data_IF_907603433462
#
_entry.id   IF_907603433462
#
_cell.length_a   1.000
_cell.length_b   1.000
_cell.length_c   1.000
_cell.angle_alpha   90.00
_cell.angle_beta   90.00
_cell.angle_gamma   90.00
#
_symmetry.space_group_name_H-M   'P 1'
#
loop_
_entity.id
_entity.type
_entity.pdbx_description
1 polymer ?
#
# COMPACT_ATOMS: atom_id res chain seq x y z
N UNK A 1 56.75 -58.97 17.84
CA UNK A 1 56.98 -59.86 19.41
C UNK A 1 55.61 -59.25 20.50
N UNK A 2 54.91 -60.16 20.80
CA UNK A 2 54.69 -62.10 20.91
C UNK A 2 53.10 -62.19 21.18
N UNK A 3 52.43 -62.70 20.30
CA UNK A 3 50.86 -63.20 20.80
C UNK A 3 50.16 -63.72 21.86
N UNK A 4 48.96 -63.49 22.61
CA UNK A 4 47.94 -64.71 23.30
C UNK A 4 46.83 -63.86 23.38
N UNK A 5 45.53 -64.91 22.97
CA UNK A 5 45.15 -65.65 22.69
C UNK A 5 43.67 -65.71 22.65
N UNK A 6 42.05 -65.15 22.21
CA UNK A 6 41.35 -65.82 22.01
C UNK A 6 40.59 -65.05 23.34
N UNK A 7 38.84 -65.11 23.63
CA UNK A 7 37.95 -66.38 23.06
C UNK A 7 36.28 -65.75 22.81
N UNK A 8 35.94 -66.41 21.84
CA UNK A 8 34.59 -66.69 20.78
C UNK A 8 33.45 -66.95 21.91
N UNK A 9 32.25 -65.69 21.01
CA UNK A 9 31.34 -66.59 21.28
C UNK A 9 30.32 -65.88 19.91
N UNK A 10 29.79 -66.96 19.09
CA UNK A 10 28.96 -66.80 18.08
C UNK A 10 27.59 -67.10 18.60
N UNK A 11 26.83 -65.88 17.92
CA UNK A 11 25.61 -66.45 18.12
C UNK A 11 24.81 -65.54 16.24
N UNK A 12 24.45 -67.10 15.79
CA UNK A 12 23.58 -66.92 14.51
C UNK A 12 22.20 -66.78 14.37
N UNK A 13 21.56 -66.04 13.88
CA UNK A 13 20.32 -66.23 13.58
C UNK A 13 19.76 -65.33 11.90
N UNK A 14 19.69 -65.70 11.81
CA UNK A 14 18.82 -66.01 10.06
C UNK A 14 18.41 -64.83 9.17
N UNK A 15 18.87 -64.42 8.01
CA UNK A 15 18.42 -64.18 7.11
C UNK A 15 16.63 -63.82 6.98
N UNK A 16 16.06 -62.73 6.82
CA UNK A 16 14.63 -62.24 6.14
C UNK A 16 15.01 -61.36 5.00
N UNK A 17 15.35 -61.39 3.94
CA UNK A 17 15.25 -60.89 2.82
C UNK A 17 13.85 -60.38 2.33
N UNK A 18 13.66 -58.99 2.50
CA UNK A 18 12.03 -58.77 2.26
C UNK A 18 12.47 -57.66 1.05
N UNK A 19 12.19 -57.69 -0.25
CA UNK A 19 12.28 -56.86 -0.92
C UNK A 19 11.14 -56.76 -1.38
N UNK A 20 10.62 -55.09 -1.40
CA UNK A 20 9.13 -54.68 -1.45
C UNK A 20 9.68 -53.76 -3.06
N UNK A 21 9.12 -54.05 -4.03
CA UNK A 21 8.84 -53.32 -5.02
C UNK A 21 7.96 -52.21 -4.87
N UNK A 22 8.56 -50.96 -4.32
CA UNK A 22 7.17 -50.10 -4.08
C UNK A 22 6.93 -49.06 -5.22
N UNK A 23 6.10 -49.54 -6.27
CA UNK A 23 6.37 -48.68 -7.60
C UNK A 23 5.04 -47.46 -7.02
N UNK A 24 5.75 -46.16 -6.71
CA UNK A 24 4.86 -45.01 -6.82
C UNK A 24 4.29 -44.80 -8.07
N UNK A 25 2.83 -45.20 -8.04
CA UNK A 25 1.98 -44.60 -8.77
C UNK A 25 2.19 -43.09 -8.37
N UNK A 26 2.60 -42.25 -9.57
CA UNK A 26 2.09 -40.94 -9.59
C UNK A 26 0.75 -40.78 -10.08
N UNK A 27 -0.33 -40.62 -9.25
CA UNK A 27 -1.57 -40.19 -9.78
C UNK A 27 -1.69 -38.46 -9.50
N UNK A 28 -1.54 -37.89 -10.64
CA UNK A 28 -1.50 -36.35 -10.98
C UNK A 28 -2.92 -35.87 -10.78
N UNK A 29 -3.32 -35.50 -9.47
CA UNK A 29 -4.20 -34.73 -9.32
C UNK A 29 -4.34 -33.38 -10.05
N UNK A 30 -4.63 -33.44 -11.37
CA UNK A 30 -4.68 -31.96 -11.82
C UNK A 30 -6.05 -31.28 -11.22
N UNK A 31 -5.06 -30.00 -10.61
CA UNK A 31 -5.67 -29.16 -10.12
C UNK A 31 -6.18 -28.30 -10.86
N UNK A 32 -7.66 -28.36 -11.34
CA UNK A 32 -7.59 -27.80 -12.40
C UNK A 32 -8.33 -25.76 -11.64
N UNK A 33 -7.43 -24.90 -11.31
CA UNK A 33 -7.19 -23.98 -10.78
C UNK A 33 -8.33 -23.15 -11.85
N UNK A 34 -9.36 -23.41 -11.74
CA UNK A 34 -10.38 -22.35 -12.18
C UNK A 34 -9.98 -20.89 -12.38
N UNK A 35 -9.64 -20.21 -12.94
CA UNK A 35 -8.90 -19.01 -13.14
C UNK A 35 -10.64 -17.98 -13.36
N UNK A 36 -10.80 -17.67 -11.76
CA UNK A 36 -11.92 -16.46 -11.68
C UNK A 36 -11.44 -15.53 -12.37
N UNK A 37 -12.28 -15.11 -13.93
CA UNK A 37 -12.31 -14.21 -14.44
C UNK A 37 -13.04 -12.88 -13.46
N UNK A 38 -11.34 -11.94 -12.75
CA UNK A 38 -12.03 -11.06 -12.38
C UNK A 38 -12.66 -9.65 -13.41
N UNK A 39 -13.39 -10.10 -12.61
CA UNK A 39 -14.51 -8.81 -13.52
C UNK A 39 -13.72 -7.19 -12.87
N UNK A 40 -13.49 -6.59 -14.59
CA UNK A 40 -13.35 -5.02 -14.24
C UNK A 40 -13.60 -4.37 -12.75
N UNK A 41 -13.31 -3.87 -11.75
CA UNK A 41 -14.12 -3.16 -10.71
C UNK A 41 -14.34 -1.75 -11.65
N UNK A 42 -15.51 -1.56 -11.84
CA UNK A 42 -16.33 0.09 -12.26
C UNK A 42 -15.75 0.83 -11.29
N UNK A 43 -15.33 1.60 -11.32
CA UNK A 43 -15.25 2.70 -10.41
C UNK A 43 -16.46 4.04 -10.36
N UNK A 44 -16.93 4.13 -9.22
CA UNK A 44 -18.00 4.75 -9.24
C UNK A 44 -17.71 5.89 -9.76
N UNK A 45 -18.08 6.70 -10.45
CA UNK A 45 -18.17 8.26 -11.28
C UNK A 45 -18.62 9.10 -9.94
N UNK A 46 -17.87 10.08 -9.37
CA UNK A 46 -17.83 11.27 -8.27
C UNK A 46 -17.60 12.03 -8.81
N UNK A 47 -19.25 13.25 -8.94
CA UNK A 47 -19.26 14.87 -9.92
C UNK A 47 -18.40 15.56 -8.54
N UNK A 48 -18.92 15.31 -7.55
CA UNK A 48 -18.36 16.31 -5.89
C UNK A 48 -16.75 15.89 -5.78
N UNK A 49 -15.80 17.00 -6.40
CA UNK A 49 -14.33 17.11 -6.51
C UNK A 49 -13.91 17.04 -5.10
N UNK A 50 -14.34 17.46 -4.07
CA UNK A 50 -14.67 17.50 -2.89
C UNK A 50 -14.94 16.44 -1.63
N UNK A 51 -15.84 15.06 -2.35
CA UNK A 51 -16.17 14.05 -1.80
C UNK A 51 -15.75 13.28 -0.63
N UNK A 52 -13.94 13.45 -1.37
CA UNK A 52 -13.32 12.76 -0.25
C UNK A 52 -12.54 14.19 0.96
N UNK A 53 -13.04 15.19 1.14
CA UNK A 53 -12.21 16.23 1.33
C UNK A 53 -12.42 16.37 3.09
N UNK A 54 -11.74 16.51 4.16
CA UNK A 54 -11.70 16.61 5.75
C UNK A 54 -12.23 18.11 5.21
N UNK A 55 -11.46 19.01 4.28
CA UNK A 55 -11.59 20.84 4.62
C UNK A 55 -12.84 20.83 3.35
N UNK A 56 -14.15 20.79 3.37
CA UNK A 56 -15.23 21.23 2.41
C UNK A 56 -14.93 22.99 1.84
N UNK A 57 -14.28 23.74 2.75
CA UNK A 57 -14.32 24.79 2.14
C UNK A 57 -12.78 25.10 1.27
N UNK A 58 -13.11 25.01 0.37
CA UNK A 58 -11.68 24.47 -0.77
C UNK A 58 -12.36 25.77 -2.27
N UNK A 59 -11.76 26.83 -2.72
CA UNK A 59 -12.05 27.10 -3.67
C UNK A 59 -11.38 26.47 -5.51
N UNK A 60 -12.14 25.73 -5.58
CA UNK A 60 -11.20 24.73 -6.65
C UNK A 60 -11.07 25.49 -7.59
N UNK A 61 -11.89 26.56 -8.17
CA UNK A 61 -11.38 27.89 -9.15
C UNK A 61 -10.04 28.02 -9.15
N UNK A 62 -9.54 28.54 -7.89
CA UNK A 62 -7.99 28.36 -7.77
C UNK A 62 -6.91 27.53 -8.18
N UNK A 63 -6.83 26.79 -8.50
CA UNK A 63 -6.16 25.40 -8.83
C UNK A 63 -5.56 25.54 -9.91
N UNK A 64 -3.90 25.57 -10.15
CA UNK A 64 -3.43 25.95 -11.18
C UNK A 64 -2.17 24.75 -11.46
N UNK A 65 -2.25 24.65 -12.97
CA UNK A 65 -3.23 24.61 -14.25
C UNK A 65 -4.28 24.19 -13.89
N UNK A 66 -4.97 23.93 -14.77
CA UNK A 66 -6.64 23.64 -15.28
C UNK A 66 -6.31 21.69 -14.43
N UNK A 67 -6.81 21.70 -13.73
CA UNK A 67 -6.49 19.30 -12.73
C UNK A 67 -6.90 18.67 -13.49
N UNK A 68 -6.22 17.57 -13.93
CA UNK A 68 -6.56 16.68 -14.57
C UNK A 68 -7.16 15.42 -13.27
N UNK A 69 -8.40 15.77 -12.98
CA UNK A 69 -9.24 14.58 -12.05
C UNK A 69 -9.00 13.73 -12.16
N UNK A 70 -8.44 12.56 -11.18
CA UNK A 70 -7.99 10.87 -11.38
C UNK A 70 -10.10 10.38 -11.48
N UNK A 71 -9.72 9.19 -12.62
CA UNK A 71 -11.30 8.86 -12.72
C UNK A 71 -10.80 7.44 -12.34
N UNK A 72 -9.81 6.76 -11.47
CA UNK A 72 -10.11 5.55 -11.17
C UNK A 72 -10.39 5.36 -9.43
N UNK A 73 -10.48 4.10 -9.09
CA UNK A 73 -10.45 3.72 -7.93
C UNK A 73 -9.15 2.95 -7.10
N UNK A 74 -8.30 3.09 -7.81
CA UNK A 74 -7.02 2.19 -7.73
C UNK A 74 -6.64 2.51 -5.95
N UNK A 75 -6.44 1.70 -5.16
CA UNK A 75 -5.84 2.40 -3.64
C UNK A 75 -4.71 3.45 -3.97
N UNK A 76 -4.88 4.19 -2.89
CA UNK A 76 -3.43 5.02 -2.90
C UNK A 76 -2.72 5.27 -1.41
N UNK A 77 -1.36 5.33 -1.65
CA UNK A 77 -1.02 5.41 -0.34
C UNK A 77 -0.01 7.04 0.45
N UNK A 78 -0.12 7.28 1.27
CA UNK A 78 0.91 7.95 2.33
C UNK A 78 1.44 8.05 3.09
N UNK A 79 2.84 7.77 3.04
CA UNK A 79 3.46 7.93 4.13
C UNK A 79 3.78 9.36 5.10
N UNK A 80 3.73 9.24 6.39
CA UNK A 80 3.38 10.23 7.35
C UNK A 80 4.04 9.75 8.44
N UNK A 81 4.48 11.02 9.45
CA UNK A 81 4.72 10.65 10.59
C UNK A 81 4.34 10.93 11.75
N UNK A 82 3.07 11.50 11.81
CA UNK A 82 1.71 11.21 12.82
C UNK A 82 1.27 9.93 12.78
N UNK A 83 0.48 9.44 13.84
CA UNK A 83 0.05 7.88 14.26
C UNK A 83 -1.16 7.82 14.11
N UNK A 84 -1.83 6.56 13.68
CA UNK A 84 -3.36 6.31 13.47
C UNK A 84 -4.01 6.68 14.69
N UNK A 85 -3.48 6.80 15.79
CA UNK A 85 -4.43 7.87 16.81
C UNK A 85 -4.73 9.10 16.26
N UNK A 86 -3.85 9.91 15.78
CA UNK A 86 -4.61 10.93 15.00
C UNK A 86 -4.97 11.34 13.83
N UNK A 87 -4.84 10.46 13.06
CA UNK A 87 -5.19 10.29 11.38
C UNK A 87 -6.55 9.76 11.54
N UNK A 88 -6.73 8.68 12.06
CA UNK A 88 -7.94 8.23 11.79
C UNK A 88 -9.41 8.99 12.44
N UNK A 89 -9.08 10.11 13.83
CA UNK A 89 -10.25 10.80 14.30
C UNK A 89 -10.27 12.33 13.06
N UNK A 90 -8.94 12.69 12.85
CA UNK A 90 -9.03 14.06 12.05
C UNK A 90 -9.03 13.63 10.34
N UNK A 91 -8.28 13.05 10.29
CA UNK A 91 -8.44 12.56 9.14
C UNK A 91 -6.86 12.93 8.66
N UNK A 92 -6.66 13.41 6.69
CA UNK A 92 -4.93 14.09 6.68
C UNK A 92 -5.97 15.49 6.19
N UNK A 93 -5.72 16.47 6.73
CA UNK A 93 -5.89 18.04 7.02
C UNK A 93 -4.43 18.72 6.11
N UNK A 94 -5.27 19.30 5.28
CA UNK A 94 -4.72 20.08 4.82
C UNK A 94 -3.80 21.32 5.38
N UNK A 95 -2.54 21.85 4.66
CA UNK A 95 -1.69 22.92 5.33
C UNK A 95 -2.63 24.22 5.64
N UNK A 96 -2.92 24.81 4.71
CA UNK A 96 -3.42 25.68 4.36
C UNK A 96 -4.57 26.28 3.33
N UNK A 97 -5.69 25.80 3.49
CA UNK A 97 -7.05 26.42 2.64
C UNK A 97 -6.92 27.53 2.05
N UNK A 98 -6.75 28.60 3.28
CA UNK A 98 -7.40 30.23 2.52
C UNK A 98 -5.93 30.77 1.87
N UNK A 99 -5.43 30.41 1.99
CA UNK A 99 -3.78 31.62 1.54
C UNK A 99 -2.43 30.70 1.04
N UNK A 100 -3.13 29.42 1.07
CA UNK A 100 -1.46 28.06 0.61
C UNK A 100 -1.64 28.38 -0.54
N UNK A 101 -0.71 27.41 -1.45
CA UNK A 101 -0.05 27.07 -2.73
C UNK A 101 -1.49 26.39 -3.54
N UNK A 102 -2.38 27.28 -4.06
CA UNK A 102 -3.19 26.57 -4.82
C UNK A 102 -2.13 26.06 -6.87
N UNK A 103 -1.05 26.55 -6.68
CA UNK A 103 -0.23 25.76 -7.79
C UNK A 103 0.25 24.79 -8.03
N UNK A 104 -0.46 23.30 -8.19
CA UNK A 104 0.02 22.51 -8.04
C UNK A 104 1.77 21.88 -8.20
N UNK A 105 2.39 22.49 -9.09
CA UNK A 105 3.41 22.21 -9.94
C UNK A 105 4.26 23.06 -8.49
N UNK A 106 4.46 24.01 -8.24
CA UNK A 106 5.02 24.95 -7.28
C UNK A 106 4.85 23.70 -5.80
N UNK A 107 3.49 23.78 -5.76
CA UNK A 107 3.36 23.09 -4.50
C UNK A 107 4.63 21.45 -4.61
N UNK A 108 4.15 20.79 -5.54
CA UNK A 108 4.73 19.64 -5.83
C UNK A 108 6.38 19.73 -5.92
N UNK A 109 6.94 20.82 -6.45
CA UNK A 109 8.09 21.32 -6.20
C UNK A 109 9.20 22.17 -5.16
N UNK A 110 8.35 22.48 -4.01
CA UNK A 110 8.52 23.10 -2.89
C UNK A 110 8.52 22.36 -1.87
N UNK A 111 6.61 22.30 -1.98
CA UNK A 111 6.53 21.03 -0.38
C UNK A 111 6.39 22.43 0.64
N UNK A 112 5.51 23.52 0.33
CA UNK A 112 5.13 24.46 0.97
C UNK A 112 3.64 24.37 1.29
N UNK A 113 3.11 25.49 2.19
CA UNK A 113 1.24 25.06 2.63
C UNK A 113 0.61 25.43 1.66
N UNK A 114 -0.26 24.57 1.92
CA UNK A 114 -0.79 24.40 0.11
C UNK A 114 -2.25 23.73 0.53
N UNK A 115 -3.64 23.90 -0.12
CA UNK A 115 -4.66 22.99 -0.01
C UNK A 115 -4.85 21.79 0.18
N UNK A 116 -3.88 21.14 -0.66
CA UNK A 116 -3.25 19.45 -1.14
C UNK A 116 -3.00 18.85 0.06
N UNK A 117 -2.96 17.65 0.02
CA UNK A 117 -2.73 16.72 0.67
C UNK A 117 -2.12 15.54 -0.31
N UNK A 118 -0.98 15.81 -0.63
CA UNK A 118 -0.19 14.28 -1.26
C UNK A 118 -0.72 12.72 -1.23
N UNK A 119 -0.09 11.68 -2.11
CA UNK A 119 -0.97 10.75 -1.88
C UNK A 119 -0.08 10.07 -2.82
N UNK A 120 0.19 8.63 -3.35
CA UNK A 120 0.73 8.09 -4.56
C UNK A 120 0.31 7.05 -4.77
N UNK A 121 0.41 6.58 -5.79
CA UNK A 121 -0.03 5.11 -6.59
C UNK A 121 0.77 4.07 -6.39
N UNK A 122 2.09 4.33 -5.79
CA UNK A 122 3.08 3.85 -5.63
C UNK A 122 2.68 3.43 -3.90
N UNK A 123 2.79 1.99 -3.43
CA UNK A 123 2.93 1.24 -2.34
C UNK A 123 3.93 1.17 -1.56
N UNK A 124 5.30 1.51 -2.49
CA UNK A 124 6.50 1.41 -1.77
C UNK A 124 7.24 2.74 -1.69
N UNK A 125 6.38 3.52 -2.45
CA UNK A 125 7.12 5.10 -2.11
C UNK A 125 7.58 5.37 -0.73
N UNK A 126 6.64 5.19 0.10
CA UNK A 126 7.58 5.27 2.10
C UNK A 126 8.93 4.76 2.05
N UNK A 127 9.19 4.59 1.13
CA UNK A 127 10.91 3.61 1.50
C UNK A 127 12.00 5.03 1.34
N UNK A 128 11.42 6.15 0.60
CA UNK A 128 12.01 7.60 0.08
C UNK A 128 12.04 8.42 1.49
N UNK A 129 10.93 8.36 2.14
CA UNK A 129 10.56 9.17 3.23
C UNK A 129 11.21 8.75 4.54
N UNK A 130 12.52 9.03 4.82
CA UNK A 130 13.12 8.59 5.74
C UNK A 130 12.76 9.22 7.12
N UNK A 131 11.32 10.48 7.02
CA UNK A 131 10.64 11.05 8.16
C UNK A 131 9.58 9.82 8.82
N UNK A 132 8.95 9.33 7.67
CA UNK A 132 7.67 8.78 8.17
C UNK A 132 7.91 7.69 9.32
N UNK A 133 6.70 7.40 9.84
CA UNK A 133 6.24 6.55 10.84
C UNK A 133 5.70 5.18 10.16
N UNK A 134 4.45 5.35 9.62
CA UNK A 134 3.67 5.01 8.90
C UNK A 134 3.47 4.91 7.33
N UNK A 135 3.03 4.12 6.58
CA UNK A 135 2.21 4.02 5.55
C UNK A 135 1.03 4.04 5.30
N UNK A 136 0.55 4.82 5.30
CA UNK A 136 -1.58 4.63 5.11
C UNK A 136 -2.04 4.04 4.01
N UNK A 137 -3.11 3.60 4.32
CA UNK A 137 -3.96 2.92 3.17
C UNK A 137 -5.18 3.77 2.48
N UNK A 138 -5.18 4.14 1.48
CA UNK A 138 -6.39 5.65 0.90
C UNK A 138 -7.38 4.91 0.09
N UNK A 139 -8.17 4.94 0.19
CA UNK A 139 -9.69 4.15 -0.40
C UNK A 139 -10.64 4.95 -0.51
N UNK A 140 -10.21 6.37 -1.59
CA UNK A 140 -11.03 7.66 -1.97
C UNK A 140 -11.35 7.82 -3.15
N UNK A 141 -12.01 8.50 -4.00
CA UNK A 141 -13.04 8.96 -4.75
C UNK A 141 -11.79 10.24 -5.11
N UNK A 142 -11.63 10.39 -6.65
CA UNK A 142 -11.33 11.65 -6.99
C UNK A 142 -9.62 11.95 -6.66
N UNK A 143 -9.04 13.22 -6.13
CA UNK A 143 -7.94 13.86 -6.42
C UNK A 143 -7.30 13.88 -7.67
N UNK A 144 -6.34 15.04 -7.46
CA UNK A 144 -6.21 15.47 -8.62
C UNK A 144 -4.68 14.48 -9.28
N UNK A 145 -4.32 14.02 -10.18
CA UNK A 145 -3.08 13.17 -10.77
C UNK A 145 -2.12 14.16 -11.30
N UNK A 146 -1.26 14.15 -10.81
CA UNK A 146 -0.38 15.48 -11.04
C UNK A 146 0.38 14.97 -11.99
N UNK A 147 0.76 13.86 -12.69
CA UNK A 147 1.38 13.41 -13.76
C UNK A 147 0.68 13.84 -14.91
N UNK A 148 -0.47 13.46 -14.97
CA UNK A 148 -1.69 13.97 -16.14
C UNK A 148 -1.71 15.39 -15.99
N UNK A 149 -1.47 16.46 -15.22
CA UNK A 149 -2.04 17.55 -15.08
C UNK A 149 -0.65 18.57 -15.45
N UNK A 150 0.52 18.39 -14.85
CA UNK A 150 1.79 19.16 -14.92
C UNK A 150 2.88 18.51 -16.09
N UNK A 151 2.76 17.38 -16.36
CA UNK A 151 3.41 16.19 -17.54
C UNK A 151 4.24 15.40 -16.39
N UNK A 152 4.32 14.40 -17.14
CA UNK A 152 6.10 13.23 -16.17
C UNK A 152 7.87 14.02 -16.71
N UNK A 153 7.71 15.02 -16.82
CA UNK A 153 8.73 15.48 -17.19
C UNK A 153 9.52 15.90 -16.01
N UNK A 154 9.03 16.37 -14.84
CA UNK A 154 9.73 16.73 -13.71
C UNK A 154 9.96 16.08 -12.54
N UNK A 155 10.79 16.77 -11.51
CA UNK A 155 11.95 15.85 -10.76
C UNK A 155 11.48 14.60 -10.35
N UNK A 156 9.97 14.87 -9.56
CA UNK A 156 9.30 14.38 -9.07
C UNK A 156 8.23 13.30 -9.30
N UNK A 157 8.12 12.82 -11.17
CA UNK A 157 7.41 12.24 -11.60
C UNK A 157 7.03 10.69 -11.28
N UNK A 158 8.40 10.39 -10.78
CA UNK A 158 8.46 8.99 -10.41
C UNK A 158 7.98 8.94 -9.09
N UNK A 159 7.14 9.82 -8.65
CA UNK A 159 6.41 9.38 -7.35
C UNK A 159 4.93 9.43 -7.47
N UNK A 160 4.49 9.19 -8.73
CA UNK A 160 3.04 9.04 -9.61
C UNK A 160 1.87 9.08 -8.62
N UNK A 161 2.41 10.92 -7.74
CA UNK A 161 1.35 11.75 -6.97
C UNK A 161 0.00 12.00 -7.71
N UNK A 162 -0.93 11.52 -6.28
CA UNK A 162 -2.28 12.16 -6.06
C UNK A 162 -2.47 13.18 -5.52
N UNK A 163 -2.94 14.51 -5.39
CA UNK A 163 -2.58 15.63 -4.51
C UNK A 163 -4.33 16.40 -4.85
N UNK A 164 -4.67 15.33 -3.13
CA UNK A 164 -6.48 16.04 -2.82
C UNK A 164 -6.48 17.10 -2.16
N UNK A 165 -6.99 17.99 -2.91
CA UNK A 165 -8.14 19.38 -2.63
C UNK A 165 -8.80 19.34 -1.27
N UNK A 166 -8.45 19.83 -0.18
CA UNK A 166 -9.17 19.95 0.68
C UNK A 166 -8.77 18.76 2.09
N UNK A 167 -7.83 17.92 1.73
CA UNK A 167 -7.10 16.55 2.42
C UNK A 167 -8.03 15.53 2.26
N UNK A 168 -8.25 14.79 3.31
CA UNK A 168 -8.82 13.32 2.99
C UNK A 168 -9.65 13.45 4.41
N UNK A 169 -10.93 13.26 4.39
CA UNK A 169 -11.97 12.32 5.76
C UNK A 169 -11.37 11.29 6.01
N UNK A 170 -11.37 10.61 7.58
CA UNK A 170 -11.07 9.70 8.07
C UNK A 170 -12.06 8.39 7.18
N UNK A 171 -13.21 8.24 6.40
CA UNK A 171 -14.43 7.88 6.07
C UNK A 171 -13.47 6.70 5.06
N UNK A 172 -12.66 7.70 4.18
CA UNK A 172 -11.41 6.94 3.07
C UNK A 172 -10.17 6.62 3.31
N UNK A 173 -9.69 6.73 4.45
CA UNK A 173 -8.59 5.99 5.12
C UNK A 173 -8.92 4.68 5.81
N UNK A 174 -8.39 3.57 5.00
CA UNK A 174 -8.50 2.29 5.21
C UNK A 174 -8.02 1.73 6.59
N UNK A 175 -6.74 2.15 6.80
CA UNK A 175 -5.74 2.14 7.59
C UNK A 175 -4.04 2.31 7.66
N UNK A 176 -3.60 1.77 8.41
CA UNK A 176 -1.85 2.33 8.42
C UNK A 176 -1.13 1.07 8.82
N UNK A 177 0.24 0.83 7.88
CA UNK A 177 1.07 -0.58 8.92
C UNK A 177 2.47 0.57 9.13
N UNK A 178 2.92 0.47 10.58
CA UNK A 178 4.25 1.32 11.07
C UNK A 178 5.26 0.44 10.09
N UNK A 179 6.55 1.37 10.02
CA UNK A 179 7.47 0.98 9.35
C UNK A 179 8.90 0.78 10.22
N UNK A 180 9.79 -0.25 9.87
CA UNK A 180 10.31 -0.26 10.15
C UNK A 180 11.42 0.37 9.73
N UNK A 181 12.53 1.12 10.25
CA UNK A 181 13.17 2.33 10.54
C UNK A 181 14.86 1.77 9.59
N UNK A 182 14.79 0.40 10.31
CA UNK A 182 16.35 -0.46 10.10
C UNK A 182 16.28 -1.29 8.42
N UNK A 183 15.16 -2.00 8.65
CA UNK A 183 14.94 -2.51 6.92
C UNK A 183 14.23 -2.42 6.12
N UNK A 184 13.53 -0.76 6.40
CA UNK A 184 13.15 0.43 5.40
C UNK A 184 11.62 -0.80 4.64
N UNK A 185 11.15 -1.44 5.95
CA UNK A 185 9.53 -2.42 5.39
C UNK A 185 8.88 -1.81 6.32
N UNK A 186 7.26 -2.63 6.00
CA UNK A 186 6.27 -2.39 7.03
C UNK A 186 6.44 -3.59 7.88
N UNK A 187 5.80 -2.96 9.23
CA UNK A 187 5.61 -4.48 9.91
C UNK A 187 4.22 -4.60 10.24
N UNK A 188 4.11 -5.80 9.08
CA UNK A 188 3.07 -5.93 8.89
C UNK A 188 2.11 -7.17 9.82
N UNK A 189 2.33 -7.34 10.71
CA UNK A 189 1.73 -7.51 12.20
C UNK A 189 0.96 -6.57 13.00
N UNK A 190 1.65 -5.62 12.55
CA UNK A 190 1.11 -4.13 14.10
C UNK A 190 0.38 -3.33 12.95
N UNK A 191 0.23 -3.67 11.85
CA UNK A 191 -0.93 -2.60 11.15
C UNK A 191 -2.25 -2.86 11.62
N UNK A 192 -2.67 -1.51 11.33
CA UNK A 192 -4.11 -1.21 12.09
C UNK A 192 -4.91 -0.78 10.98
N UNK A 193 -6.10 -1.16 10.90
CA UNK A 193 -7.51 -0.89 10.67
C UNK A 193 -8.09 0.34 11.52
N UNK A 194 -8.62 1.18 10.55
CA UNK A 194 -9.14 2.12 10.76
C UNK A 194 -10.93 2.07 10.67
N UNK A 195 -11.20 2.32 12.30
CA UNK A 195 -12.48 1.97 12.62
C UNK A 195 -13.64 2.98 12.34
N UNK A 196 -13.38 4.14 11.81
CA UNK A 196 -14.12 4.89 10.62
C UNK A 196 -14.08 4.88 9.57
N UNK A 197 -13.15 3.77 9.01
CA UNK A 197 -13.46 3.88 7.61
C UNK A 197 -14.50 2.79 6.60
N UNK A 198 -14.99 4.00 5.84
CA UNK A 198 -16.46 3.49 5.66
C UNK A 198 -16.25 3.29 3.71
N UNK A 199 -16.16 1.76 2.97
CA UNK A 199 -16.34 1.80 1.87
C UNK A 199 -17.07 2.80 0.98
N UNK A 200 -16.90 3.35 0.02
CA UNK A 200 -18.01 4.30 -0.76
C UNK A 200 -17.80 3.49 -2.35
N UNK A 201 -17.68 2.34 -2.15
CA UNK A 201 -18.08 1.53 -3.46
C UNK A 201 -18.93 0.43 -3.40
N UNK A 202 -20.24 0.31 -4.26
CA UNK A 202 -21.06 -0.91 -3.86
C UNK A 202 -21.05 -1.72 -4.74
#
# INVERSE_FOLDING_TARGET
>A
MTFTTRITTRITRRAAAVALPLALLFTTAGATTGAATATAVVCPVVEDRLHAAAVQDVDLDRITPEPSYRDNCRQLYRAESRGPEIIFEEGFLPWDTATGQYDLQAYVLNNQPSPFVSTTYDHDLYKDWRKAAYNYYIDAPGGIDVNATIGDDHKYAHQAEVAFPGGIDPAFIAGACPIDKTTNTEIMSDCVDNPHYAPWRN
#
